data_IF_968852867994
#
_entry.id   IF_968852867994
#
_cell.length_a   1.000
_cell.length_b   1.000
_cell.length_c   1.000
_cell.angle_alpha   90.00
_cell.angle_beta   90.00
_cell.angle_gamma   90.00
#
_symmetry.space_group_name_H-M   'P 1'
#
loop_
_entity.id
_entity.type
_entity.pdbx_description
1 polymer ?
#
# COMPACT_ATOMS: atom_id res chain seq x y z
N UNK A 1 23.86 -19.43 17.07
CA UNK A 1 24.47 -18.70 16.00
C UNK A 1 23.83 -17.28 15.52
N UNK A 2 24.72 -16.15 15.76
CA UNK A 2 24.66 -14.49 15.66
C UNK A 2 24.36 -14.58 14.06
N UNK A 3 23.43 -15.13 13.00
CA UNK A 3 23.40 -14.63 11.94
C UNK A 3 23.38 -12.92 11.89
N UNK A 4 24.98 -13.03 11.43
CA UNK A 4 25.53 -12.00 11.22
C UNK A 4 24.55 -11.29 10.13
N UNK A 5 23.56 -10.64 10.19
CA UNK A 5 21.82 -9.87 9.17
C UNK A 5 23.52 -8.79 8.66
N UNK A 6 24.59 -8.10 9.02
CA UNK A 6 25.54 -7.52 7.59
C UNK A 6 26.47 -8.30 6.73
N UNK A 7 26.25 -10.32 6.77
CA UNK A 7 26.74 -10.77 6.18
C UNK A 7 25.71 -11.25 5.45
N UNK A 8 24.75 -10.94 5.27
CA UNK A 8 23.78 -11.06 4.18
C UNK A 8 23.34 -9.88 3.29
N UNK A 9 23.84 -8.97 3.70
CA UNK A 9 23.57 -7.54 3.29
C UNK A 9 25.19 -7.20 1.66
N UNK A 10 25.48 -8.89 1.93
CA UNK A 10 26.41 -8.78 0.67
C UNK A 10 26.02 -9.99 -0.40
N UNK A 11 25.36 -9.26 -0.83
CA UNK A 11 24.13 -9.18 -2.17
C UNK A 11 23.62 -8.18 -3.15
N UNK A 12 24.60 -7.19 -3.10
CA UNK A 12 23.77 -6.21 -4.83
C UNK A 12 23.15 -5.10 -4.54
N UNK A 13 24.00 -3.65 -4.57
CA UNK A 13 23.50 -2.69 -4.79
C UNK A 13 22.44 -2.93 -5.75
N UNK A 14 21.60 -3.96 -6.24
CA UNK A 14 21.12 -4.01 -7.86
C UNK A 14 20.00 -3.67 -8.34
N UNK A 15 19.05 -4.26 -7.04
CA UNK A 15 17.70 -4.55 -7.18
C UNK A 15 16.99 -2.68 -6.78
N UNK A 16 15.81 -3.04 -7.33
CA UNK A 16 14.97 -1.20 -6.80
C UNK A 16 14.49 -0.89 -6.00
N UNK A 17 14.43 0.26 -5.47
CA UNK A 17 14.04 0.60 -4.14
C UNK A 17 12.71 0.50 -4.09
N UNK A 18 11.79 -0.10 -2.60
CA UNK A 18 10.50 -0.22 -2.69
C UNK A 18 10.04 1.62 -1.65
N UNK A 19 9.01 1.83 -1.99
CA UNK A 19 8.98 2.90 -1.60
C UNK A 19 7.22 2.65 -1.33
N UNK A 20 6.87 3.07 0.20
CA UNK A 20 5.64 2.93 0.12
C UNK A 20 4.99 4.09 0.97
N UNK A 21 3.78 4.16 0.08
CA UNK A 21 2.98 5.32 0.52
C UNK A 21 2.44 5.54 2.05
N UNK A 22 2.41 6.50 2.61
CA UNK A 22 2.30 6.77 4.07
C UNK A 22 1.26 7.63 4.19
N UNK A 23 0.20 7.69 5.36
CA UNK A 23 -0.53 8.72 5.55
C UNK A 23 -0.67 8.85 6.96
N UNK A 24 -0.89 10.00 6.54
CA UNK A 24 -0.58 10.70 8.33
C UNK A 24 -1.72 10.83 8.97
N UNK A 25 -2.86 10.31 8.72
CA UNK A 25 -4.19 10.72 9.31
C UNK A 25 -4.27 10.11 10.95
N UNK A 26 -3.73 8.92 11.23
CA UNK A 26 -4.48 8.52 12.87
C UNK A 26 -3.56 9.42 13.45
N UNK A 27 -4.02 10.39 14.20
CA UNK A 27 -4.37 11.70 14.97
C UNK A 27 -5.65 12.24 14.93
N UNK A 28 -6.22 12.95 16.11
CA UNK A 28 -7.29 13.39 15.85
C UNK A 28 -6.73 14.71 15.65
N UNK A 29 -7.72 15.89 14.98
CA UNK A 29 -7.53 17.54 14.03
C UNK A 29 -8.41 17.85 14.50
N UNK A 30 -8.28 19.46 14.46
CA UNK A 30 -9.66 20.30 14.28
C UNK A 30 -10.52 20.50 13.87
N UNK A 31 -10.53 19.99 12.13
CA UNK A 31 -11.13 20.15 11.00
C UNK A 31 -11.72 18.70 11.24
N UNK A 32 -11.19 17.39 11.42
CA UNK A 32 -11.28 16.23 11.74
C UNK A 32 -12.50 16.03 12.47
N UNK A 33 -12.19 16.56 13.82
CA UNK A 33 -13.34 16.60 14.64
C UNK A 33 -14.37 17.12 14.69
N UNK A 34 -14.92 18.82 13.86
CA UNK A 34 -15.52 19.24 13.31
C UNK A 34 -16.28 18.65 12.55
N UNK A 35 -15.69 17.62 11.44
CA UNK A 35 -16.49 17.36 10.33
C UNK A 35 -16.80 15.71 10.73
N UNK A 36 -16.45 15.04 11.65
CA UNK A 36 -16.32 13.52 11.66
C UNK A 36 -16.95 13.33 13.30
N UNK A 37 -16.65 14.55 14.32
CA UNK A 37 -17.21 14.15 15.46
C UNK A 37 -15.78 14.07 16.39
N UNK A 38 -15.99 14.57 17.58
CA UNK A 38 -14.86 15.01 18.30
C UNK A 38 -13.63 13.02 18.82
N UNK A 39 -12.33 13.54 18.38
CA UNK A 39 -11.30 12.09 18.79
C UNK A 39 -11.36 11.16 17.20
N UNK A 40 -11.94 11.79 16.34
CA UNK A 40 -11.76 11.02 15.06
C UNK A 40 -10.81 10.95 14.12
N UNK A 41 -10.56 9.34 14.42
CA UNK A 41 -9.21 9.09 13.04
C UNK A 41 -9.69 8.04 12.04
N UNK A 42 -8.72 7.49 11.11
CA UNK A 42 -9.36 6.46 10.43
C UNK A 42 -9.73 5.38 11.15
N UNK A 43 -9.21 4.74 12.76
CA UNK A 43 -9.17 3.90 13.45
C UNK A 43 -10.77 4.06 13.75
N UNK A 44 -11.78 4.87 13.69
CA UNK A 44 -13.54 5.04 13.73
C UNK A 44 -13.97 4.23 12.71
N UNK A 45 -13.18 4.29 11.41
CA UNK A 45 -13.59 3.45 10.25
C UNK A 45 -13.71 2.26 10.43
N UNK A 46 -12.11 1.80 10.36
CA UNK A 46 -11.58 0.62 10.61
C UNK A 46 -12.56 -0.49 11.93
N UNK A 47 -12.81 0.39 12.65
CA UNK A 47 -13.56 -1.05 13.76
C UNK A 47 -15.24 -0.76 13.73
N UNK A 48 -15.72 0.06 12.98
CA UNK A 48 -16.94 0.05 12.30
C UNK A 48 -17.55 -0.86 11.48
N UNK A 49 -16.10 -1.24 10.87
CA UNK A 49 -16.30 -2.21 9.50
C UNK A 49 -16.95 -3.36 10.15
N UNK A 50 -17.91 -3.98 9.04
CA UNK A 50 -17.94 -5.31 8.79
C UNK A 50 -18.44 -6.17 7.99
N UNK A 51 -18.21 -7.67 8.18
CA UNK A 51 -18.56 -8.71 6.42
C UNK A 51 -19.32 -8.33 6.66
N UNK A 52 -19.20 -8.43 5.02
CA UNK A 52 -20.49 -8.39 4.08
C UNK A 52 -20.85 -9.45 3.24
N UNK A 53 -20.36 -10.80 3.05
CA UNK A 53 -20.20 -11.47 3.05
C UNK A 53 -19.70 -12.59 3.62
N UNK A 54 -19.51 -13.41 3.48
CA UNK A 54 -18.96 -15.11 3.94
C UNK A 54 -17.40 -15.15 3.33
N UNK A 55 -16.07 -15.16 4.57
CA UNK A 55 -14.90 -14.70 4.27
C UNK A 55 -14.86 -13.84 4.28
N UNK A 56 -15.27 -12.28 4.01
CA UNK A 56 -15.13 -11.37 3.93
C UNK A 56 -14.13 -11.08 5.07
N UNK A 57 -12.91 -10.32 4.88
CA UNK A 57 -12.22 -9.95 6.06
C UNK A 57 -12.59 -8.91 6.58
N UNK A 58 -13.30 -8.31 7.21
CA UNK A 58 -13.80 -7.45 8.03
C UNK A 58 -14.46 -7.54 9.66
N UNK A 59 -13.52 -6.41 10.74
CA UNK A 59 -12.78 -5.34 10.40
C UNK A 59 -11.39 -5.78 9.87
N UNK A 60 -10.59 -5.28 9.55
CA UNK A 60 -9.04 -5.35 9.46
C UNK A 60 -8.58 -4.28 10.91
N UNK A 61 -8.22 -5.30 12.18
CA UNK A 61 -7.72 -5.11 13.08
C UNK A 61 -5.86 -5.05 13.01
N UNK A 62 -5.33 -4.15 13.45
CA UNK A 62 -4.11 -3.75 13.73
C UNK A 62 -3.11 -4.99 14.83
N UNK A 63 -2.39 -5.25 14.67
CA UNK A 63 -1.24 -6.45 15.58
C UNK A 63 -0.67 -5.38 16.41
N UNK A 64 0.83 -5.21 15.71
CA UNK A 64 2.12 -4.73 16.92
C UNK A 64 2.03 -3.63 16.93
N UNK A 65 1.51 -2.41 16.55
CA UNK A 65 1.09 -1.29 16.23
C UNK A 65 0.00 -0.92 17.42
N UNK A 66 -0.95 -1.84 17.07
CA UNK A 66 -2.16 -1.43 18.01
C UNK A 66 -2.86 0.10 17.30
N UNK A 67 -3.89 0.34 18.05
CA UNK A 67 -4.27 1.62 17.50
C UNK A 67 -4.04 2.99 17.82
N UNK A 68 -2.55 3.22 17.17
CA UNK A 68 -1.56 3.94 17.50
C UNK A 68 -1.95 5.78 17.11
N UNK A 69 -1.07 6.83 18.02
CA UNK A 69 -1.44 7.71 17.38
C UNK A 69 -0.24 8.02 16.76
N UNK A 70 -0.20 8.76 15.78
CA UNK A 70 1.15 9.08 14.84
C UNK A 70 1.73 10.66 15.40
N UNK A 71 1.44 11.20 16.38
CA UNK A 71 2.27 12.00 16.88
C UNK A 71 3.17 11.54 18.08
N UNK A 72 2.81 10.42 18.36
CA UNK A 72 3.73 9.74 19.61
C UNK A 72 4.94 9.13 18.66
N UNK A 73 6.01 9.72 19.11
CA UNK A 73 7.67 9.59 18.41
C UNK A 73 7.83 8.20 18.37
N UNK A 74 7.37 7.30 19.45
CA UNK A 74 8.03 5.75 19.51
C UNK A 74 7.51 4.84 18.24
N UNK A 75 6.13 5.26 18.24
CA UNK A 75 5.22 4.94 17.06
C UNK A 75 6.11 4.84 15.96
N UNK A 76 6.60 6.03 15.60
CA UNK A 76 6.67 6.00 14.32
C UNK A 76 7.98 5.76 13.99
N UNK A 77 8.73 5.64 15.17
CA UNK A 77 10.51 4.92 15.08
C UNK A 77 10.48 3.60 15.23
N UNK A 78 9.56 3.15 15.76
CA UNK A 78 9.36 1.34 15.50
C UNK A 78 8.75 1.15 13.96
N UNK A 79 7.44 1.79 13.44
CA UNK A 79 7.20 1.18 12.39
C UNK A 79 8.53 1.93 11.11
N UNK A 80 9.36 2.25 11.70
CA UNK A 80 10.54 2.67 10.72
C UNK A 80 11.70 1.93 10.62
N UNK A 81 11.69 1.26 12.10
CA UNK A 81 12.44 0.07 12.13
C UNK A 81 11.96 -1.05 11.26
N UNK A 82 10.48 -1.61 11.37
CA UNK A 82 10.19 -2.66 11.08
C UNK A 82 10.17 -2.30 9.59
N UNK A 83 9.79 -1.49 8.91
CA UNK A 83 9.93 -1.29 7.10
C UNK A 83 11.06 -1.30 6.76
N UNK A 84 11.97 -1.09 7.28
CA UNK A 84 13.72 -1.04 6.78
C UNK A 84 13.89 -2.69 7.17
N UNK A 85 13.54 -3.15 8.28
CA UNK A 85 13.34 -5.02 8.65
C UNK A 85 12.89 -5.33 7.37
N UNK A 86 11.73 -5.29 6.63
CA UNK A 86 11.79 -6.19 5.89
C UNK A 86 11.54 -5.50 4.40
N UNK A 87 12.43 -4.66 4.12
CA UNK A 87 13.02 -4.58 3.13
C UNK A 87 12.19 -2.94 2.48
N UNK A 88 11.61 -2.17 3.13
CA UNK A 88 11.04 -0.75 2.57
C UNK A 88 12.24 -0.48 2.52
N UNK A 89 12.83 0.44 1.64
CA UNK A 89 14.04 1.85 1.62
C UNK A 89 12.99 2.98 2.17
N UNK A 90 11.98 3.45 1.66
CA UNK A 90 11.76 5.00 2.32
C UNK A 90 9.89 4.94 2.42
N UNK A 91 9.62 6.15 2.51
CA UNK A 91 8.31 6.58 2.76
C UNK A 91 7.63 7.39 1.61
N UNK A 92 6.66 7.16 1.16
CA UNK A 92 6.30 8.67 0.23
C UNK A 92 5.16 8.56 1.04
N UNK A 93 5.20 10.02 1.30
CA UNK A 93 3.98 10.89 3.05
C UNK A 93 2.87 11.69 1.94
N UNK A 94 1.24 11.14 1.97
CA UNK A 94 0.92 12.26 1.43
C UNK A 94 0.85 13.72 1.74
N UNK A 95 1.21 14.61 1.25
CA UNK A 95 1.45 16.35 1.51
C UNK A 95 -0.15 16.86 0.76
N UNK A 96 -1.22 17.51 2.08
CA UNK A 96 -2.22 17.85 2.22
C UNK A 96 -2.17 19.76 2.04
N UNK A 97 -2.27 20.14 0.88
CA UNK A 97 -1.70 21.57 1.05
C UNK A 97 -3.15 22.54 -0.11
N UNK A 98 -3.43 23.38 0.34
CA UNK A 98 -5.24 23.85 -0.01
C UNK A 98 -4.61 25.13 0.04
N UNK A 99 -4.06 25.76 -1.27
CA UNK A 99 -4.13 26.89 -1.33
C UNK A 99 -3.50 27.68 -0.34
N UNK A 100 -2.08 27.33 0.46
CA UNK A 100 -1.88 28.36 1.38
C UNK A 100 -2.27 27.47 3.14
N UNK A 101 -3.35 26.40 2.90
CA UNK A 101 -3.97 25.70 3.93
C UNK A 101 -3.25 23.94 3.97
N UNK A 102 -2.06 23.95 5.21
CA UNK A 102 -2.07 22.26 5.50
C UNK A 102 -3.00 21.81 6.28
N UNK A 103 -3.10 20.69 6.28
CA UNK A 103 -3.89 19.45 6.88
C UNK A 103 -3.32 17.99 7.50
N UNK A 104 -3.46 17.30 8.62
CA UNK A 104 -3.12 16.46 8.52
C UNK A 104 -1.25 16.39 8.77
N UNK A 105 -0.47 17.57 8.77
CA UNK A 105 0.70 17.86 8.48
C UNK A 105 1.71 16.97 9.93
N UNK A 106 1.08 17.37 11.27
CA UNK A 106 1.49 16.71 12.10
C UNK A 106 2.96 15.77 12.61
N UNK A 107 2.11 14.72 11.71
CA UNK A 107 3.18 13.91 12.00
C UNK A 107 4.32 13.89 11.03
N UNK A 108 4.12 14.33 9.96
CA UNK A 108 5.09 14.90 8.60
C UNK A 108 6.09 15.71 8.99
N UNK A 109 5.76 16.90 9.95
CA UNK A 109 6.21 18.08 10.54
C UNK A 109 7.19 17.63 11.65
N UNK A 110 6.50 16.69 12.20
CA UNK A 110 7.76 15.70 13.83
C UNK A 110 8.52 15.02 12.61
N UNK A 111 8.26 13.81 12.07
CA UNK A 111 9.17 13.12 11.51
C UNK A 111 10.14 14.57 10.77
N UNK A 112 10.35 15.21 9.95
CA UNK A 112 10.96 16.29 9.75
C UNK A 112 11.60 16.81 11.02
N UNK A 113 11.24 17.06 11.84
CA UNK A 113 11.97 18.39 13.06
C UNK A 113 12.96 17.03 13.80
N UNK A 114 12.48 15.28 13.90
CA UNK A 114 13.22 14.46 14.20
C UNK A 114 14.40 13.94 13.18
N UNK A 115 15.57 14.14 14.33
CA UNK A 115 16.65 13.35 13.09
C UNK A 115 17.00 11.90 13.49
N UNK A 116 15.87 11.17 14.57
CA UNK A 116 16.10 10.06 14.61
C UNK A 116 14.95 8.98 13.63
N UNK A 117 13.95 9.78 13.54
CA UNK A 117 12.98 9.36 12.36
C UNK A 117 13.98 9.32 11.06
N UNK A 118 14.77 8.34 10.34
CA UNK A 118 15.75 7.89 9.61
C UNK A 118 15.22 7.52 8.48
N UNK A 119 13.86 7.46 8.33
CA UNK A 119 13.68 7.03 7.31
C UNK A 119 13.36 7.92 5.66
N UNK A 120 14.29 6.78 4.98
CA UNK A 120 14.19 7.99 3.48
C UNK A 120 12.99 8.05 3.15
N UNK A 121 12.18 9.69 2.38
CA UNK A 121 11.51 9.82 1.95
C UNK A 121 11.10 11.11 1.15
N UNK A 122 9.61 10.85 0.31
CA UNK A 122 8.98 11.69 -0.88
C UNK A 122 7.77 12.07 -0.40
N UNK A 123 7.72 12.90 -1.30
CA UNK A 123 5.95 13.60 -1.04
C UNK A 123 5.31 13.16 -1.90
N UNK A 124 3.95 13.10 -2.13
CA UNK A 124 2.62 12.96 -2.75
C UNK A 124 1.70 14.15 -2.50
N UNK A 125 1.92 15.09 -3.41
CA UNK A 125 1.07 16.21 -2.88
C UNK A 125 -0.52 15.36 -3.85
N UNK A 126 -1.41 15.45 -2.65
CA UNK A 126 -3.22 15.29 -2.54
C UNK A 126 -3.61 16.76 -3.22
N UNK A 127 -3.37 16.96 -4.69
CA UNK A 127 -4.21 18.19 -4.67
C UNK A 127 -5.72 18.20 -5.56
N UNK A 128 -6.60 17.45 -5.18
CA UNK A 128 -7.64 17.05 -4.78
C UNK A 128 -8.44 18.00 -3.92
N UNK A 129 -9.35 18.75 -4.08
CA UNK A 129 -10.40 19.51 -3.05
C UNK A 129 -10.92 17.96 -2.11
N UNK A 130 -10.99 18.35 -0.60
CA UNK A 130 -11.41 17.62 0.20
C UNK A 130 -12.68 17.55 0.32
N UNK A 131 -13.43 16.24 0.02
CA UNK A 131 -14.98 16.27 0.14
C UNK A 131 -15.13 15.14 0.88
N UNK A 132 -16.65 15.58 1.14
CA UNK A 132 -16.91 14.32 2.26
C UNK A 132 -17.32 13.79 1.19
N UNK A 133 -16.65 12.68 0.99
CA UNK A 133 -16.85 11.00 -0.15
C UNK A 133 -17.08 9.96 0.92
N UNK A 134 -17.28 9.72 2.38
CA UNK A 134 -16.95 8.48 3.38
C UNK A 134 -18.64 8.73 3.91
N UNK A 135 -19.68 9.86 3.20
CA UNK A 135 -20.87 9.58 4.15
C UNK A 135 -21.95 9.58 2.77
N UNK A 136 -23.03 9.83 2.71
CA UNK A 136 -24.09 9.76 1.77
C UNK A 136 -24.33 11.28 1.53
N UNK A 137 -23.77 12.00 1.82
CA UNK A 137 -23.89 13.59 1.20
C UNK A 137 -22.35 14.02 0.39
N UNK A 138 -21.98 12.96 -0.45
CA UNK A 138 -21.23 12.95 -2.14
C UNK A 138 -20.92 14.13 -2.38
N UNK A 139 -21.05 15.31 -2.07
CA UNK A 139 -21.44 16.49 -2.50
C UNK A 139 -20.63 17.91 -1.54
N UNK A 140 -20.78 17.47 -0.51
CA UNK A 140 -19.71 18.55 0.52
C UNK A 140 -18.18 18.83 0.18
N UNK A 141 -17.95 20.29 0.00
CA UNK A 141 -16.39 20.72 -0.33
C UNK A 141 -16.28 20.75 1.34
N UNK A 142 -15.28 19.93 2.09
CA UNK A 142 -14.94 20.42 3.55
C UNK A 142 -13.23 21.63 3.37
N UNK A 143 -12.61 21.30 2.13
CA UNK A 143 -11.76 21.94 1.63
C UNK A 143 -11.30 22.24 0.14
N UNK A 144 -11.38 23.43 -0.34
CA UNK A 144 -11.81 23.71 -1.88
C UNK A 144 -9.95 23.74 -1.78
N UNK A 145 -9.35 23.11 -2.99
CA UNK A 145 -8.30 23.35 -3.90
C UNK A 145 -8.35 24.46 -4.80
N UNK A 146 -8.41 25.80 -4.74
CA UNK A 146 -8.49 26.72 -5.27
C UNK A 146 -7.64 26.49 -6.85
N UNK A 147 -6.44 27.02 -6.10
CA UNK A 147 -5.10 27.22 -7.87
C UNK A 147 -4.95 28.53 -7.46
N UNK A 148 -4.97 29.43 -6.49
CA UNK A 148 -5.09 31.15 -6.91
C UNK A 148 -3.47 31.38 -7.68
N UNK A 149 -3.40 32.76 -8.44
CA UNK A 149 -2.53 32.76 -9.27
C UNK A 149 -1.09 32.60 -8.28
N UNK A 150 -1.07 32.77 -7.17
CA UNK A 150 0.16 32.80 -6.53
C UNK A 150 0.93 31.38 -5.71
N UNK A 151 -0.39 30.53 -6.18
CA UNK A 151 -0.21 29.18 -5.71
C UNK A 151 0.73 28.11 -5.71
N UNK A 152 1.09 28.39 -7.33
CA UNK A 152 2.37 27.55 -7.81
C UNK A 152 4.12 28.07 -7.23
N UNK A 153 3.78 29.34 -6.89
CA UNK A 153 5.01 29.40 -5.83
C UNK A 153 4.46 29.52 -4.39
N UNK A 154 3.90 29.72 -3.84
CA UNK A 154 3.26 29.36 -2.64
C UNK A 154 3.48 27.76 -1.74
N UNK A 155 2.71 26.88 -2.87
CA UNK A 155 3.37 25.17 -3.27
C UNK A 155 4.95 25.03 -2.74
N UNK A 156 5.37 25.23 -3.79
CA UNK A 156 6.77 25.19 -3.79
C UNK A 156 7.73 25.99 -2.86
N UNK A 157 7.59 26.85 -2.18
CA UNK A 157 7.86 27.10 -1.29
C UNK A 157 7.73 26.40 0.22
N UNK A 158 6.86 25.78 0.33
CA UNK A 158 6.08 25.14 1.37
C UNK A 158 7.36 24.03 0.87
N UNK A 159 7.25 23.17 0.33
CA UNK A 159 8.29 22.10 0.18
C UNK A 159 9.57 22.49 0.43
N UNK A 160 10.41 23.36 0.28
CA UNK A 160 12.06 24.02 0.36
C UNK A 160 12.36 22.99 1.30
N UNK A 161 12.07 23.08 2.94
CA UNK A 161 12.45 22.59 4.13
C UNK A 161 12.04 20.94 4.01
N UNK A 162 11.84 20.27 3.23
CA UNK A 162 11.32 18.99 2.66
C UNK A 162 12.56 18.56 1.77
N UNK A 163 12.80 19.31 0.81
CA UNK A 163 13.63 18.70 -0.13
C UNK A 163 15.51 19.30 0.08
N UNK A 164 15.58 20.27 1.05
CA UNK A 164 16.72 20.57 2.01
C UNK A 164 17.19 19.07 3.42
N UNK A 165 16.58 18.57 2.97
CA UNK A 165 16.36 17.52 4.13
C UNK A 165 17.17 16.28 3.38
N UNK A 166 18.41 15.70 4.39
CA UNK A 166 19.50 14.89 3.46
C UNK A 166 18.75 13.02 3.18
N UNK A 167 17.42 13.28 4.38
CA UNK A 167 16.79 11.85 3.60
C UNK A 167 16.19 11.79 2.68
N UNK A 168 15.75 13.18 2.10
CA UNK A 168 15.05 13.14 0.86
C UNK A 168 15.27 12.60 -0.39
N UNK A 169 14.23 11.44 -0.64
CA UNK A 169 14.05 10.77 -2.27
C UNK A 169 14.49 11.65 -3.24
N UNK A 170 15.86 11.57 -3.90
CA UNK A 170 15.69 12.13 -5.17
C UNK A 170 16.06 10.68 -6.50
N UNK A 171 15.84 11.20 -8.22
CA UNK A 171 15.72 10.52 -8.81
C UNK A 171 16.68 11.40 -10.09
N UNK A 172 18.07 10.98 -10.07
CA UNK A 172 18.73 11.31 -10.90
C UNK A 172 19.40 12.59 -10.09
N UNK A 173 19.52 12.54 -8.80
CA UNK A 173 19.52 13.79 -8.06
C UNK A 173 18.86 14.85 -7.84
N UNK A 174 18.00 14.53 -8.56
CA UNK A 174 17.09 16.03 -7.94
C UNK A 174 15.42 15.37 -7.16
N UNK A 175 15.44 16.36 -6.20
CA UNK A 175 14.23 16.17 -5.51
C UNK A 175 12.87 15.15 -6.05
N UNK A 176 12.41 14.44 -5.63
CA UNK A 176 11.41 13.47 -6.32
C UNK A 176 9.59 14.37 -5.85
N UNK A 177 9.12 14.85 -6.22
CA UNK A 177 7.62 15.14 -6.18
C UNK A 177 6.66 14.70 -7.10
N UNK A 178 5.77 14.16 -6.44
CA UNK A 178 4.89 13.66 -7.37
C UNK A 178 3.44 14.22 -6.67
N UNK A 179 3.02 15.00 -7.92
CA UNK A 179 0.91 15.20 -8.03
C UNK A 179 0.19 14.33 -8.24
N UNK A 180 -0.69 14.22 -7.40
CA UNK A 180 -1.58 13.32 -7.18
C UNK A 180 -2.71 13.40 -8.26
N UNK A 181 -3.15 14.80 -9.02
CA UNK A 181 -4.46 15.11 -10.11
C UNK A 181 -3.39 16.36 -11.07
N UNK A 182 -2.47 16.05 -11.87
CA UNK A 182 -1.91 16.73 -12.68
C UNK A 182 -2.57 17.27 -13.89
N UNK A 183 -3.84 16.70 -13.81
CA UNK A 183 -5.10 17.63 -15.02
C UNK A 183 -5.84 17.95 -13.79
N UNK A 184 -5.82 18.71 -12.64
CA UNK A 184 -6.35 19.50 -11.47
C UNK A 184 -5.42 20.85 -12.00
N UNK A 185 -4.55 21.06 -12.03
CA UNK A 185 -3.33 22.15 -12.36
C UNK A 185 -4.20 22.95 -13.77
N UNK A 186 -5.01 24.30 -13.48
CA UNK A 186 -4.56 24.98 -14.20
C UNK A 186 -4.15 25.25 -15.59
N UNK A 187 -2.80 25.33 -15.29
CA UNK A 187 -1.70 24.71 -16.03
C UNK A 187 -0.51 24.27 -15.70
N UNK A 188 -0.22 22.89 -15.66
CA UNK A 188 1.15 22.47 -15.56
C UNK A 188 1.98 22.67 -15.79
N UNK A 189 2.16 23.07 -17.36
CA UNK A 189 3.31 23.24 -17.37
C UNK A 189 4.07 24.58 -16.98
N UNK A 190 3.05 25.66 -16.66
CA UNK A 190 3.52 26.76 -16.02
C UNK A 190 4.01 26.37 -14.51
N UNK A 191 2.87 25.44 -13.78
CA UNK A 191 3.20 25.26 -12.42
C UNK A 191 4.64 24.79 -12.34
N UNK A 192 5.02 23.68 -13.35
CA UNK A 192 6.11 23.03 -13.54
C UNK A 192 7.26 24.07 -13.62
N UNK A 193 7.18 24.97 -14.58
CA UNK A 193 8.20 26.00 -14.76
C UNK A 193 9.02 26.69 -13.35
N UNK A 194 7.48 27.39 -13.16
CA UNK A 194 7.49 28.14 -11.16
C UNK A 194 8.01 27.15 -10.40
N UNK A 195 7.93 26.23 -10.22
CA UNK A 195 8.76 25.08 -9.14
C UNK A 195 10.27 25.18 -9.45
N UNK A 196 10.76 24.81 -11.16
CA UNK A 196 12.00 24.50 -11.19
C UNK A 196 12.72 26.12 -10.69
N UNK A 197 12.16 26.78 -11.47
CA UNK A 197 12.67 28.34 -11.11
C UNK A 197 13.20 28.63 -10.01
N UNK A 198 11.96 28.38 -9.14
CA UNK A 198 11.89 28.51 -7.71
C UNK A 198 13.28 27.96 -6.91
N UNK A 199 12.92 26.76 -6.97
CA UNK A 199 13.78 26.11 -6.76
C UNK A 199 15.73 26.18 -7.17
N UNK A 200 15.73 26.42 -8.34
CA UNK A 200 17.29 27.16 -9.19
C UNK A 200 17.59 28.43 -8.26
N UNK A 201 16.43 29.14 -8.11
CA UNK A 201 16.80 30.43 -7.55
C UNK A 201 17.14 30.24 -5.82
N UNK A 202 16.73 29.17 -5.14
CA UNK A 202 17.12 29.25 -3.67
C UNK A 202 18.46 28.08 -3.54
N UNK A 203 18.76 27.77 -4.52
CA UNK A 203 20.03 27.02 -4.73
C UNK A 203 19.63 25.05 -4.76
N UNK A 204 18.69 24.88 -5.02
CA UNK A 204 18.06 23.08 -4.66
C UNK A 204 18.48 22.93 -5.77
N UNK A 205 18.42 23.38 -7.10
CA UNK A 205 18.99 23.26 -8.69
C UNK A 205 17.32 22.67 -8.89
N UNK A 206 17.62 21.47 -9.60
CA UNK A 206 16.54 20.87 -10.57
C UNK A 206 15.42 19.99 -9.61
N UNK A 207 14.25 19.51 -9.95
CA UNK A 207 13.42 19.21 -9.21
C UNK A 207 12.77 17.79 -10.04
N UNK A 208 12.74 16.96 -9.65
CA UNK A 208 12.02 16.07 -10.45
C UNK A 208 9.98 15.45 -10.36
N UNK A 209 9.65 15.89 -11.02
CA UNK A 209 8.01 15.93 -11.12
C UNK A 209 7.52 14.39 -11.59
N UNK A 210 6.75 14.01 -11.10
CA UNK A 210 6.46 13.24 -11.11
C UNK A 210 4.65 13.03 -11.17
N UNK A 211 3.90 13.10 -11.90
CA UNK A 211 2.39 12.27 -12.14
C UNK A 211 2.06 11.09 -11.67
N UNK A 212 1.38 11.41 -10.79
CA UNK A 212 0.32 9.68 -10.24
C UNK A 212 -1.15 9.58 -11.99
N UNK A 213 -0.56 8.55 -12.19
CA UNK A 213 -1.29 7.68 -13.28
C UNK A 213 -2.48 7.61 -13.03
N UNK A 214 -3.74 8.31 -12.14
CA UNK A 214 -5.01 8.39 -12.17
C UNK A 214 -6.06 8.79 -12.93
N UNK A 215 -7.35 7.83 -12.34
CA UNK A 215 -8.69 8.77 -13.31
C UNK A 215 -8.30 8.75 -14.69
N UNK A 216 -7.70 7.79 -15.82
CA UNK A 216 -7.83 8.05 -17.20
C UNK A 216 -6.34 8.94 -17.80
N UNK A 217 -5.88 9.51 -16.58
CA UNK A 217 -4.38 10.09 -16.88
C UNK A 217 -3.44 8.89 -17.32
N UNK A 218 -2.78 9.37 -18.04
CA UNK A 218 -1.68 8.10 -18.78
C UNK A 218 -0.11 8.87 -19.48
N UNK A 219 -0.39 9.88 -19.51
CA UNK A 219 0.44 11.00 -20.53
C UNK A 219 0.94 11.63 -19.40
N UNK A 220 2.03 11.66 -18.83
CA UNK A 220 2.95 12.72 -17.83
C UNK A 220 3.43 13.98 -18.47
N UNK A 221 3.65 13.84 -19.75
CA UNK A 221 4.06 14.82 -20.68
C UNK A 221 3.56 15.96 -21.29
N UNK A 222 2.32 15.81 -21.17
CA UNK A 222 1.66 17.01 -21.19
C UNK A 222 1.49 17.88 -20.85
N UNK A 223 1.73 17.80 -19.08
CA UNK A 223 1.95 18.55 -17.79
C UNK A 223 3.31 19.27 -17.56
N UNK A 224 4.39 18.61 -18.65
CA UNK A 224 5.85 19.51 -18.88
C UNK A 224 6.07 18.45 -17.50
N UNK A 225 5.89 17.23 -16.99
CA UNK A 225 6.54 16.49 -15.72
C UNK A 225 7.26 14.99 -16.59
N UNK A 226 8.26 14.42 -15.43
CA UNK A 226 9.25 13.75 -15.81
C UNK A 226 9.58 12.35 -15.92
N UNK A 227 8.30 12.36 -15.12
CA UNK A 227 7.92 10.83 -15.19
C UNK A 227 6.54 10.57 -14.52
N UNK A 228 6.01 9.53 -15.07
CA UNK A 228 4.52 8.68 -13.98
C UNK A 228 4.50 7.69 -13.03
N UNK A 229 4.20 7.97 -12.14
CA UNK A 229 3.78 6.63 -11.32
C UNK A 229 2.41 5.95 -11.29
N UNK A 230 2.46 4.18 -11.38
CA UNK A 230 1.33 3.78 -11.13
C UNK A 230 0.23 4.32 -9.86
N UNK A 231 -1.08 3.86 -9.63
CA UNK A 231 -1.51 4.20 -8.31
C UNK A 231 -2.51 3.64 -8.49
N UNK A 232 -2.71 2.44 -8.49
CA UNK A 232 -4.11 0.76 -8.59
C UNK A 232 -4.29 1.11 -7.04
N UNK A 233 -5.38 0.96 -7.10
CA UNK A 233 -6.26 0.75 -7.83
C UNK A 233 -7.01 0.91 -8.83
N UNK A 234 -6.62 2.77 -9.64
CA UNK A 234 -6.81 3.62 -9.87
C UNK A 234 -6.21 2.63 -11.62
N UNK A 235 -7.30 2.84 -12.55
CA UNK A 235 -6.91 2.65 -14.22
C UNK A 235 -6.59 0.73 -14.20
N UNK A 236 -6.97 0.02 -13.01
CA UNK A 236 -6.83 -1.47 -13.02
C UNK A 236 -8.50 -1.53 -13.73
N UNK A 237 -8.08 -2.73 -14.74
CA UNK A 237 -9.01 -3.58 -15.37
C UNK A 237 -8.80 -5.35 -15.09
N UNK A 238 -10.17 -4.96 -13.86
CA UNK A 238 -10.60 -6.36 -13.99
C UNK A 238 -12.31 -6.43 -13.63
N UNK A 239 -12.48 -7.80 -14.15
CA UNK A 239 -13.88 -8.28 -13.91
C UNK A 239 -14.78 -8.30 -12.73
N UNK A 240 -15.70 -7.60 -12.99
CA UNK A 240 -16.65 -7.72 -11.43
C UNK A 240 -16.98 -9.53 -11.30
N UNK A 241 -16.86 -9.68 -10.15
CA UNK A 241 -17.08 -11.09 -9.94
C UNK A 241 -18.70 -10.74 -8.76
N UNK A 242 -19.07 -9.95 -8.19
CA UNK A 242 -20.26 -10.23 -7.75
C UNK A 242 -21.29 -11.20 -7.44
N UNK A 243 -21.73 -11.62 -8.94
CA UNK A 243 -22.51 -12.49 -9.28
C UNK A 243 -22.17 -14.34 -8.36
N UNK A 244 -20.58 -14.24 -8.69
CA UNK A 244 -20.19 -15.66 -7.58
C UNK A 244 -20.43 -15.58 -6.01
N UNK A 245 -20.54 -13.97 -5.18
CA UNK A 245 -20.79 -13.97 -3.84
C UNK A 245 -21.97 -13.21 -3.59
N UNK A 246 -22.49 -14.47 -2.39
CA UNK A 246 -23.52 -14.24 -1.33
C UNK A 246 -23.66 -13.05 -0.44
N UNK A 247 -23.74 -12.05 -0.43
CA UNK A 247 -23.85 -10.94 0.07
C UNK A 247 -25.54 -10.72 1.38
N UNK A 248 -24.85 -10.58 2.83
CA UNK A 248 -25.54 -10.65 3.56
C UNK A 248 -26.94 -9.36 3.43
N UNK A 249 -26.70 -8.98 2.61
CA UNK A 249 -27.36 -7.12 2.82
C UNK A 249 -27.23 -7.23 0.90
N UNK A 250 -28.18 -6.01 0.16
CA UNK A 250 -27.49 -5.43 -1.13
C UNK A 250 -26.75 -4.96 -1.31
N UNK A 251 -25.52 -5.57 -2.64
CA UNK A 251 -24.21 -4.87 -2.39
C UNK A 251 -24.38 -3.86 -3.92
N UNK A 252 -23.96 -2.50 -3.73
CA UNK A 252 -24.06 -1.79 -4.83
C UNK A 252 -22.65 -1.69 -5.58
N UNK A 253 -21.66 -1.91 -4.97
CA UNK A 253 -20.23 -1.75 -5.23
C UNK A 253 -19.68 -2.64 -6.02
N UNK A 254 -18.29 -2.95 -5.96
CA UNK A 254 -17.63 -4.00 -7.08
C UNK A 254 -16.78 -4.29 -6.37
N UNK A 255 -16.65 -6.07 -6.36
CA UNK A 255 -15.66 -7.21 -6.22
C UNK A 255 -14.93 -7.41 -7.17
N UNK A 256 -13.74 -7.62 -7.40
CA UNK A 256 -12.62 -7.88 -8.65
C UNK A 256 -11.56 -9.23 -7.94
N UNK A 257 -11.26 -9.89 -8.75
CA UNK A 257 -9.93 -10.94 -8.47
C UNK A 257 -8.50 -10.31 -8.60
N UNK A 258 -7.91 -10.19 -7.28
CA UNK A 258 -6.58 -9.73 -6.93
C UNK A 258 -5.90 -10.25 -8.10
N UNK A 259 -5.99 -11.85 -8.41
CA UNK A 259 -5.13 -11.70 -9.89
C UNK A 259 -5.59 -11.20 -11.41
N UNK A 260 -6.34 -10.71 -11.40
CA UNK A 260 -6.85 -10.00 -12.41
C UNK A 260 -6.15 -8.87 -12.68
N UNK A 261 -6.60 -8.27 -11.38
CA UNK A 261 -6.19 -7.07 -11.14
C UNK A 261 -4.67 -6.43 -11.46
N UNK A 262 -4.05 -7.56 -10.39
CA UNK A 262 -2.28 -7.19 -10.80
C UNK A 262 -1.78 -7.47 -11.91
N UNK A 263 -2.47 -8.70 -13.08
CA UNK A 263 -2.48 -9.39 -14.22
C UNK A 263 -2.41 -7.87 -15.05
N UNK A 264 -3.69 -7.26 -14.45
CA UNK A 264 -3.55 -6.07 -15.67
C UNK A 264 -2.83 -4.81 -15.51
N UNK A 265 -1.76 -4.85 -14.44
CA UNK A 265 -0.76 -3.72 -14.31
C UNK A 265 0.19 -4.04 -15.18
N UNK A 266 0.30 -5.34 -14.07
CA UNK A 266 1.99 -6.09 -15.51
C UNK A 266 2.06 -6.27 -16.73
N UNK A 267 0.81 -6.27 -17.14
CA UNK A 267 0.58 -6.49 -18.73
C UNK A 267 0.58 -4.72 -19.39
N UNK A 268 1.15 -3.74 -18.38
CA UNK A 268 0.97 -2.28 -18.91
C UNK A 268 2.29 -1.90 -19.42
N UNK A 269 2.48 -1.60 -20.98
CA UNK A 269 3.65 -1.09 -21.62
C UNK A 269 3.41 0.48 -21.60
N UNK A 270 4.17 1.44 -21.41
CA UNK A 270 4.22 2.65 -21.61
C UNK A 270 5.80 2.94 -22.78
N UNK A 271 5.72 2.40 -23.85
CA UNK A 271 6.91 2.56 -24.44
C UNK A 271 7.41 3.42 -24.74
N UNK A 272 8.39 3.14 -24.01
CA UNK A 272 10.16 3.49 -23.53
C UNK A 272 9.37 4.85 -21.90
N UNK A 273 8.19 5.16 -22.09
CA UNK A 273 8.39 5.90 -20.53
C UNK A 273 8.35 5.89 -19.17
N UNK A 274 9.02 6.68 -19.10
CA UNK A 274 9.75 6.32 -17.52
C UNK A 274 8.41 6.31 -16.27
N UNK A 275 7.90 5.08 -16.09
CA UNK A 275 6.63 4.94 -14.89
C UNK A 275 7.32 4.06 -14.11
N UNK A 276 7.00 4.46 -13.10
CA UNK A 276 7.57 4.11 -11.80
C UNK A 276 6.09 3.02 -11.21
N UNK A 277 6.51 1.68 -11.36
CA UNK A 277 5.86 0.65 -11.19
C UNK A 277 4.83 0.65 -9.64
N UNK A 278 4.17 -0.16 -9.52
CA UNK A 278 3.26 0.22 -8.34
C UNK A 278 2.78 -1.11 -8.13
N UNK A 279 2.54 -1.62 -6.64
CA UNK A 279 1.72 -2.96 -6.36
C UNK A 279 1.04 -2.87 -5.34
N UNK A 280 -0.31 -3.53 -4.75
CA UNK A 280 -0.39 -3.02 -3.09
C UNK A 280 -0.88 -4.42 -2.80
N UNK A 281 -1.22 -4.75 -1.35
CA UNK A 281 -1.28 -5.96 -0.52
C UNK A 281 -2.34 -6.44 -0.93
N UNK A 282 -3.73 -5.14 -0.72
CA UNK A 282 -5.04 -5.85 -1.04
C UNK A 282 -5.71 -4.78 -0.94
N UNK A 283 -6.83 -4.82 -0.87
CA UNK A 283 -7.93 -3.68 -1.11
C UNK A 283 -9.41 -3.92 -0.88
N UNK A 284 -10.46 -3.03 0.27
CA UNK A 284 -10.79 -2.86 0.87
C UNK A 284 -11.47 -1.81 1.14
N UNK A 285 -11.87 -0.94 0.54
CA UNK A 285 -12.77 0.49 1.37
C UNK A 285 -14.31 0.24 1.66
N UNK A 286 -14.61 -0.71 2.11
CA UNK A 286 -16.26 -0.98 3.08
C UNK A 286 -16.22 -0.15 4.37
N UNK A 287 -14.56 -0.08 4.74
CA UNK A 287 -14.62 0.58 5.83
C UNK A 287 -15.20 2.42 5.88
N UNK A 288 -15.23 2.51 4.79
CA UNK A 288 -15.43 4.10 4.15
C UNK A 288 -16.97 3.88 3.56
N UNK A 289 -17.07 3.15 2.65
CA UNK A 289 -18.16 3.37 1.98
C UNK A 289 -19.09 2.33 1.69
N UNK A 290 -19.00 1.24 3.05
CA UNK A 290 -20.26 0.10 3.28
C UNK A 290 -20.66 -0.57 1.70
N UNK A 291 -21.78 -1.05 1.40
CA UNK A 291 -22.44 -1.49 0.35
C UNK A 291 -22.21 -1.03 -1.32
N UNK A 292 -21.36 0.48 -0.92
CA UNK A 292 -20.84 0.66 -2.59
C UNK A 292 -19.18 0.50 -2.88
N UNK A 293 -18.59 -0.32 -1.97
CA UNK A 293 -17.17 -0.39 -1.92
C UNK A 293 -16.36 -1.02 -3.04
N UNK A 294 -15.55 -0.56 -3.48
CA UNK A 294 -14.81 -1.48 -4.21
C UNK A 294 -14.01 -2.33 -2.95
N UNK A 295 -13.97 -3.72 -3.32
CA UNK A 295 -13.43 -4.78 -3.02
C UNK A 295 -12.79 -5.79 -3.59
N UNK A 296 -11.56 -6.00 -3.71
CA UNK A 296 -10.48 -6.47 -4.26
C UNK A 296 -10.17 -8.32 -3.33
N UNK A 297 -11.05 -9.26 -3.97
CA UNK A 297 -11.15 -10.57 -2.65
C UNK A 297 -9.78 -11.39 -3.27
N UNK A 298 -9.24 -11.88 -2.53
CA UNK A 298 -7.67 -13.04 -2.50
C UNK A 298 -6.64 -11.78 -2.37
N UNK A 299 -6.35 -10.95 -2.30
CA UNK A 299 -5.47 -9.85 -1.69
C UNK A 299 -4.73 -10.13 -0.35
N UNK A 300 -4.17 -11.36 -0.72
CA UNK A 300 -3.62 -12.27 0.38
C UNK A 300 -1.80 -12.26 0.22
N UNK A 301 -0.93 -12.50 1.26
CA UNK A 301 0.34 -12.33 1.53
C UNK A 301 1.10 -13.35 0.03
N UNK A 302 0.63 -14.68 0.26
CA UNK A 302 1.22 -15.16 -0.83
C UNK A 302 1.11 -14.58 -2.53
N UNK A 303 -0.33 -14.26 -3.18
CA UNK A 303 -0.35 -13.28 -4.29
C UNK A 303 0.20 -11.95 -4.37
N UNK A 304 0.06 -11.70 -2.98
CA UNK A 304 0.85 -10.31 -3.42
C UNK A 304 2.50 -10.37 -3.39
N UNK A 305 2.81 -11.61 -3.09
CA UNK A 305 4.11 -11.58 -2.79
C UNK A 305 5.04 -12.15 -4.55
N UNK A 306 3.36 -12.80 -5.32
CA UNK A 306 3.75 -12.93 -6.67
C UNK A 306 3.92 -11.74 -7.20
N UNK A 307 3.05 -10.56 -7.08
CA UNK A 307 2.89 -9.68 -7.64
C UNK A 307 4.23 -8.67 -7.72
N UNK A 308 4.57 -8.91 -6.64
CA UNK A 308 5.68 -7.81 -5.98
C UNK A 308 7.09 -8.38 -7.04
N UNK A 309 7.01 -9.74 -6.82
CA UNK A 309 8.36 -10.38 -7.42
C UNK A 309 8.47 -10.37 -8.56
N UNK A 310 7.18 -10.17 -9.29
CA UNK A 310 7.26 -9.54 -10.88
C UNK A 310 7.65 -8.15 -11.19
N UNK A 311 6.99 -7.44 -10.55
CA UNK A 311 7.04 -6.38 -10.52
C UNK A 311 8.24 -5.91 -10.77
N UNK A 312 9.38 -6.38 -9.88
CA UNK A 312 10.50 -6.51 -9.07
C UNK A 312 11.32 -6.80 -11.22
N UNK A 313 11.17 -8.00 -11.37
CA UNK A 313 11.85 -8.59 -12.53
C UNK A 313 10.94 -7.48 -13.75
N UNK A 314 9.79 -7.19 -13.88
CA UNK A 314 9.93 -6.36 -14.46
C UNK A 314 10.73 -4.75 -15.03
N UNK A 315 10.92 -3.98 -13.63
CA UNK A 315 12.05 -2.87 -13.68
C UNK A 315 13.15 -3.02 -13.54
N UNK A 316 13.96 -4.35 -13.27
CA UNK A 316 15.00 -4.75 -13.56
C UNK A 316 15.18 -5.16 -15.31
N UNK A 317 14.00 -5.75 -15.64
CA UNK A 317 14.53 -5.66 -17.57
C UNK A 317 14.33 -4.29 -18.15
N UNK A 318 13.72 -3.25 -17.42
CA UNK A 318 13.23 -2.03 -18.20
C UNK A 318 14.64 -1.61 -18.54
N UNK A 319 15.10 -0.65 -19.94
CA UNK A 319 15.61 -0.19 -20.36
C UNK A 319 15.60 1.53 -20.19
N UNK A 320 14.64 1.64 -19.49
CA UNK A 320 14.84 2.90 -19.06
C UNK A 320 15.88 3.57 -17.72
N UNK A 321 16.98 4.59 -18.26
CA UNK A 321 17.90 4.02 -17.47
C UNK A 321 17.56 5.36 -16.29
N UNK A 322 18.37 5.65 -15.14
CA UNK A 322 18.84 6.55 -13.83
C UNK A 322 17.70 5.32 -12.63
N UNK A 323 17.35 6.10 -11.83
CA UNK A 323 16.68 5.46 -10.26
C UNK A 323 15.53 4.22 -10.94
N UNK A 324 15.88 3.16 -10.16
CA UNK A 324 14.38 2.08 -10.27
C UNK A 324 14.38 2.15 -8.72
N UNK A 325 12.68 2.43 -9.13
CA UNK A 325 11.73 2.58 -7.54
C UNK A 325 10.61 1.81 -7.89
N UNK A 326 10.05 1.23 -7.19
CA UNK A 326 8.46 0.22 -6.85
C UNK A 326 7.91 0.76 -5.70
N UNK A 327 6.88 1.30 -6.16
CA UNK A 327 5.91 1.60 -4.75
C UNK A 327 5.14 0.91 -4.50
N UNK A 328 4.89 1.16 -3.24
CA UNK A 328 3.68 -0.20 -2.45
C UNK A 328 2.80 0.69 -2.06
N UNK A 329 1.53 0.74 -2.63
CA UNK A 329 0.29 1.68 -1.91
C UNK A 329 -0.37 0.07 -1.08
N UNK A 330 -0.26 0.42 0.40
CA UNK A 330 0.76 1.53 1.17
C UNK A 330 0.81 0.73 2.36
N UNK A 331 2.05 1.35 3.07
CA UNK A 331 2.34 0.92 4.32
C UNK A 331 1.35 0.93 5.17
N UNK A 332 0.06 1.90 5.50
CA UNK A 332 -1.03 2.18 6.53
C UNK A 332 -2.04 2.82 6.12
N UNK A 333 -2.97 2.76 4.85
CA UNK A 333 -4.00 2.79 4.43
C UNK A 333 -4.97 1.44 4.95
N UNK A 334 -5.32 1.60 6.53
CA UNK A 334 -6.11 1.10 6.91
C UNK A 334 -7.74 0.89 6.50
N UNK A 335 -7.99 1.77 6.62
CA UNK A 335 -10.02 2.14 5.88
C UNK A 335 -10.31 1.55 4.60
N UNK A 336 -8.57 1.26 3.51
CA UNK A 336 -8.76 0.93 2.77
C UNK A 336 -8.49 -0.85 2.34
N UNK A 337 -8.39 -1.67 3.31
CA UNK A 337 -8.05 -2.79 4.11
C UNK A 337 -6.43 -2.80 2.95
N UNK A 338 -5.71 -1.61 2.81
CA UNK A 338 -4.24 -1.63 1.62
C UNK A 338 -3.21 -1.61 3.09
N UNK A 339 -2.75 -2.12 3.61
CA UNK A 339 -1.76 -1.79 4.58
C UNK A 339 -0.38 -3.15 4.63
N UNK A 340 1.07 -3.25 4.52
CA UNK A 340 1.73 -3.39 4.61
C UNK A 340 1.90 -4.13 6.49
N UNK A 341 1.30 -3.07 7.12
CA UNK A 341 1.44 -2.98 8.69
C UNK A 341 0.82 -4.50 9.09
N UNK A 342 1.75 -5.04 10.21
CA UNK A 342 0.80 -6.37 10.96
C UNK A 342 -0.64 -6.48 11.15
N UNK A 343 -1.80 -6.91 10.83
CA UNK A 343 -2.41 -7.26 10.93
C UNK A 343 -3.31 -8.48 11.97
N UNK A 344 -4.14 -8.90 12.74
CA UNK A 344 -4.33 -9.69 13.26
C UNK A 344 -4.68 -11.22 12.31
N UNK A 345 -4.75 -11.21 11.34
CA UNK A 345 -5.12 -12.44 10.31
C UNK A 345 -4.19 -12.70 9.84
N UNK A 346 -3.03 -12.30 9.28
CA UNK A 346 -1.57 -11.97 8.42
C UNK A 346 -0.34 -12.12 9.20
N UNK A 347 -0.48 -10.68 10.85
CA UNK A 347 0.72 -10.78 11.15
C UNK A 347 1.08 -9.96 10.16
N UNK A 348 2.72 -10.11 10.16
CA UNK A 348 3.53 -9.82 9.67
C UNK A 348 3.61 -10.89 7.94
N UNK A 349 2.45 -11.16 7.58
CA UNK A 349 2.31 -12.01 6.64
C UNK A 349 3.27 -10.85 5.46
N UNK A 350 2.50 -10.13 4.86
CA UNK A 350 2.38 -8.69 3.81
C UNK A 350 4.02 -8.26 3.97
N UNK A 351 4.68 -8.20 5.00
CA UNK A 351 6.05 -8.04 5.57
C UNK A 351 6.84 -9.06 4.65
N UNK A 352 6.72 -10.15 4.85
CA UNK A 352 7.66 -11.37 4.94
C UNK A 352 7.31 -11.50 3.47
N UNK A 353 6.06 -11.06 2.84
CA UNK A 353 5.93 -11.49 1.13
C UNK A 353 7.15 -10.31 0.73
N UNK A 354 7.29 -8.77 1.11
CA UNK A 354 7.91 -7.75 0.54
C UNK A 354 9.51 -8.44 1.10
N UNK A 355 9.71 -9.15 2.04
CA UNK A 355 10.90 -9.19 2.11
C UNK A 355 11.99 -10.58 0.76
N UNK A 356 10.43 -11.17 1.13
CA UNK A 356 10.72 -12.80 -0.23
C UNK A 356 11.33 -11.73 -0.99
N UNK A 357 10.47 -11.28 -2.28
CA UNK A 357 10.32 -10.71 -3.54
C UNK A 357 11.74 -9.50 -3.58
N UNK A 358 11.62 -9.12 -2.83
CA UNK A 358 13.20 -8.12 -2.62
C UNK A 358 14.27 -8.72 -2.71
N UNK A 359 14.39 -9.79 -1.84
CA UNK A 359 15.76 -10.76 -1.61
C UNK A 359 15.59 -11.88 -2.97
N UNK A 360 14.69 -11.75 -3.36
CA UNK A 360 14.98 -13.55 -4.20
C UNK A 360 14.37 -14.62 -3.72
N UNK A 361 14.05 -14.35 -2.88
CA UNK A 361 13.51 -15.59 -2.47
C UNK A 361 12.14 -16.30 -2.56
N UNK A 362 11.28 -15.73 -3.21
CA UNK A 362 10.09 -15.85 -3.79
C UNK A 362 9.70 -17.47 -3.75
N UNK A 363 8.07 -17.51 -3.45
CA UNK A 363 7.68 -19.07 -3.21
C UNK A 363 6.94 -19.40 -4.41
N UNK A 364 6.38 -18.37 -5.07
CA UNK A 364 5.42 -18.96 -6.51
C UNK A 364 5.63 -18.20 -7.42
N UNK A 365 4.83 -18.98 -8.54
CA UNK A 365 5.56 -18.88 -9.87
C UNK A 365 4.14 -18.37 -10.62
N UNK A 366 2.81 -18.07 -9.88
CA UNK A 366 2.03 -17.43 -10.71
C UNK A 366 1.07 -17.48 -9.08
N UNK A 367 -0.40 -16.40 -9.40
CA UNK A 367 -1.16 -16.46 -8.53
C UNK A 367 -1.19 -17.84 -7.69
N UNK A 368 -1.15 -18.15 -6.24
CA UNK A 368 -1.66 -19.80 -5.33
C UNK A 368 -3.32 -19.13 -5.15
N UNK A 369 -3.83 -17.92 -5.13
CA UNK A 369 -5.07 -17.80 -4.53
C UNK A 369 -6.10 -17.37 -5.89
N UNK A 370 -7.36 -17.73 -5.43
CA UNK A 370 -7.91 -17.29 -7.08
C UNK A 370 -9.39 -17.45 -6.65
N UNK A 371 -9.94 -18.82 -6.00
CA UNK A 371 -11.13 -18.98 -5.34
C UNK A 371 -12.06 -17.86 -5.42
N UNK A 372 -13.40 -17.25 -5.91
CA UNK A 372 -14.36 -16.56 -5.18
C UNK A 372 -14.72 -17.35 -4.36
N UNK A 373 -15.22 -16.90 -2.92
CA UNK A 373 -15.75 -17.20 -1.77
C UNK A 373 -17.45 -17.23 -2.24
N UNK A 374 -17.53 -19.10 -2.53
CA UNK A 374 -18.65 -19.12 -2.93
C UNK A 374 -20.03 -19.88 -2.15
N UNK A 375 -21.00 -18.73 -2.28
CA UNK A 375 -21.94 -19.03 -1.33
C UNK A 375 -22.25 -20.64 -2.11
N UNK A 376 -22.16 -21.23 -1.08
CA UNK A 376 -22.78 -22.70 -1.36
C UNK A 376 -24.24 -23.34 -1.43
N UNK A 377 -24.80 -23.28 -2.68
CA UNK A 377 -26.12 -23.17 -2.91
C UNK A 377 -26.52 -24.12 -1.94
N UNK A 378 -26.27 -24.49 -1.67
CA UNK A 378 -26.87 -25.86 -0.13
C UNK A 378 -26.08 -25.86 0.80
N UNK A 379 -25.69 -24.91 1.50
CA UNK A 379 -24.74 -24.47 2.69
C UNK A 379 -25.85 -24.65 3.63
N UNK A 380 -25.90 -25.39 4.38
CA UNK A 380 -26.79 -26.02 5.93
C UNK A 380 -25.64 -25.02 6.57
N UNK A 381 -25.78 -24.40 7.42
CA UNK A 381 -25.34 -23.83 9.01
C UNK A 381 -25.39 -25.23 9.72
N UNK A 382 -24.88 -25.95 10.45
CA UNK A 382 -24.57 -26.94 10.96
C UNK A 382 -23.67 -26.35 12.66
N UNK A 383 -24.23 -26.50 13.39
CA UNK A 383 -23.04 -25.76 15.19
C UNK A 383 -21.98 -26.63 15.04
N UNK A 384 -22.02 -27.88 14.58
CA UNK A 384 -20.63 -28.94 14.44
C UNK A 384 -19.64 -28.29 13.13
N UNK A 385 -20.01 -27.88 12.02
CA UNK A 385 -19.24 -27.03 11.00
C UNK A 385 -19.10 -26.04 11.41
N UNK A 386 -19.79 -25.55 12.41
CA UNK A 386 -19.28 -23.75 12.32
C UNK A 386 -18.23 -23.31 13.41
N UNK A 387 -18.62 -25.07 14.26
CA UNK A 387 -16.99 -24.94 15.71
C UNK A 387 -16.00 -25.22 14.99
N UNK A 388 -16.42 -26.38 13.80
CA UNK A 388 -14.55 -26.82 13.08
C UNK A 388 -14.18 -26.05 12.56
N UNK A 389 -14.92 -24.64 12.14
CA UNK A 389 -13.90 -23.90 11.20
C UNK A 389 -13.53 -22.98 12.38
N UNK A 390 -14.42 -22.58 13.25
CA UNK A 390 -13.55 -21.62 14.87
C UNK A 390 -12.36 -22.26 14.99
N UNK A 391 -12.35 -23.65 14.79
CA UNK A 391 -11.00 -24.17 15.59
C UNK A 391 -9.91 -24.37 14.63
N UNK A 392 -10.24 -24.58 13.17
CA UNK A 392 -9.58 -24.44 11.76
C UNK A 392 -8.60 -22.96 12.14
N UNK A 393 -9.22 -22.27 12.47
CA UNK A 393 -9.31 -20.59 12.31
C UNK A 393 -8.27 -20.27 13.23
N UNK A 394 -8.58 -21.02 14.43
CA UNK A 394 -7.83 -20.26 15.70
C UNK A 394 -6.04 -21.18 15.92
N UNK A 395 -6.48 -22.52 15.03
CA UNK A 395 -4.97 -23.31 14.82
C UNK A 395 -4.40 -22.38 13.73
N UNK A 396 -4.67 -22.48 12.71
CA UNK A 396 -4.35 -21.22 11.62
C UNK A 396 -3.83 -19.81 12.04
N UNK A 397 -3.91 -18.86 13.29
CA UNK A 397 -3.56 -18.02 13.72
C UNK A 397 -2.43 -18.68 14.50
N UNK A 398 -2.63 -19.54 15.68
CA UNK A 398 -1.52 -19.99 16.61
C UNK A 398 -0.35 -20.69 15.72
N UNK A 399 -0.64 -21.35 14.80
CA UNK A 399 0.23 -21.74 13.47
C UNK A 399 1.27 -20.61 12.94
N UNK A 400 0.71 -19.31 12.22
CA UNK A 400 0.97 -18.23 12.15
C UNK A 400 2.13 -17.76 12.79
N UNK A 401 1.52 -17.36 14.36
CA UNK A 401 2.61 -16.97 15.34
C UNK A 401 3.86 -17.75 15.57
N UNK A 402 3.60 -19.39 15.21
CA UNK A 402 4.38 -20.12 15.90
C UNK A 402 5.69 -20.41 14.45
N UNK A 403 5.52 -20.02 13.13
CA UNK A 403 6.11 -19.71 12.29
C UNK A 403 6.71 -18.63 11.96
N UNK A 404 6.15 -17.31 12.87
CA UNK A 404 7.14 -16.19 12.95
C UNK A 404 8.00 -16.35 14.14
N UNK A 405 8.10 -16.63 15.06
CA UNK A 405 8.74 -16.95 16.09
C UNK A 405 10.28 -18.07 15.50
N UNK A 406 9.51 -18.98 14.80
CA UNK A 406 10.65 -20.26 14.32
C UNK A 406 11.33 -19.55 13.34
N UNK A 407 11.44 -18.34 12.66
CA UNK A 407 11.49 -17.58 11.30
C UNK A 407 12.51 -16.48 12.07
N UNK A 408 12.49 -15.94 13.34
CA UNK A 408 12.99 -15.19 14.24
C UNK A 408 14.40 -16.06 14.95
N UNK A 409 14.30 -17.64 14.54
CA UNK A 409 15.19 -18.10 15.34
C UNK A 409 15.94 -19.21 14.19
N UNK A 410 17.20 -18.89 13.40
CA UNK A 410 18.07 -19.19 12.72
C UNK A 410 17.79 -20.93 12.63
N UNK A 411 17.84 -21.42 13.42
CA UNK A 411 18.51 -22.49 14.22
C UNK A 411 17.07 -23.72 13.81
N UNK A 412 15.81 -23.48 14.38
CA UNK A 412 14.97 -23.91 14.13
C UNK A 412 14.44 -24.02 12.74
N UNK A 413 14.27 -23.00 11.78
CA UNK A 413 14.66 -22.85 10.01
C UNK A 413 15.01 -24.52 9.60
N UNK A 414 16.54 -24.38 10.17
CA UNK A 414 17.13 -25.46 9.57
C UNK A 414 16.69 -26.77 10.31
N UNK A 415 15.83 -27.18 11.08
CA UNK A 415 15.06 -28.12 11.78
C UNK A 415 14.02 -28.64 11.06
N UNK A 416 13.08 -27.29 11.04
CA UNK A 416 12.34 -27.19 10.74
C UNK A 416 11.55 -27.10 9.06
N UNK A 417 12.50 -26.37 8.04
CA UNK A 417 12.18 -26.87 7.13
C UNK A 417 12.38 -28.37 6.00
N UNK A 418 13.45 -29.39 6.41
CA UNK A 418 12.90 -30.22 5.99
C UNK A 418 12.00 -31.35 6.43
N UNK A 419 11.26 -31.06 7.39
CA UNK A 419 9.52 -31.61 8.33
C UNK A 419 8.78 -31.12 7.58
N UNK A 420 8.45 -29.82 7.41
CA UNK A 420 7.68 -29.63 6.10
C UNK A 420 7.90 -29.43 4.98
N UNK A 421 8.96 -29.68 4.76
CA UNK A 421 9.31 -30.48 3.24
C UNK A 421 8.36 -31.56 2.83
N UNK A 422 8.62 -32.60 4.20
CA UNK A 422 8.47 -34.02 3.89
C UNK A 422 6.72 -34.10 4.23
N UNK A 423 6.23 -33.14 5.16
CA UNK A 423 4.76 -32.95 5.40
C UNK A 423 3.70 -32.90 4.11
N UNK A 424 4.82 -31.62 3.86
CA UNK A 424 3.91 -31.42 2.26
C UNK A 424 3.51 -32.47 1.08
N UNK A 425 4.94 -33.22 1.13
CA UNK A 425 5.16 -33.92 0.56
C UNK A 425 4.17 -35.60 0.38
N UNK A 426 3.91 -35.83 1.84
CA UNK A 426 3.13 -36.70 2.22
C UNK A 426 1.69 -36.15 1.99
N UNK A 427 1.16 -34.68 2.33
CA UNK A 427 0.06 -33.92 2.03
C UNK A 427 -0.19 -34.20 0.42
N UNK A 428 0.38 -33.93 -0.31
CA UNK A 428 -0.08 -34.19 -2.00
C UNK A 428 -0.10 -35.94 -2.12
N UNK A 429 0.65 -36.40 -1.66
CA UNK A 429 0.33 -37.87 -2.07
C UNK A 429 -1.20 -38.40 -1.58
N UNK A 430 -1.40 -38.09 -0.29
CA UNK A 430 -3.12 -38.48 0.29
C UNK A 430 -4.08 -37.65 -0.68
N UNK A 431 -3.39 -36.23 -0.76
CA UNK A 431 -4.36 -35.82 -1.98
C UNK A 431 -4.65 -36.23 -3.56
N UNK A 432 -3.45 -37.28 -4.33
CA UNK A 432 -3.84 -37.81 -5.22
C UNK A 432 -4.14 -39.06 -5.19
N UNK A 433 -4.48 -39.52 -4.45
CA UNK A 433 -5.00 -40.87 -3.43
C UNK A 433 -6.25 -41.28 -4.00
N UNK A 434 -7.25 -39.86 -4.26
CA UNK A 434 -8.79 -40.14 -4.10
C UNK A 434 -9.50 -39.98 -5.43
N UNK A 435 -8.63 -40.05 -6.71
CA UNK A 435 -9.27 -39.94 -8.02
C UNK A 435 -9.17 -41.59 -8.40
N UNK A 436 -8.61 -42.16 -7.99
CA UNK A 436 -8.67 -43.80 -8.46
C UNK A 436 -9.36 -44.86 -7.41
N UNK A 437 -10.91 -45.08 -7.54
CA UNK A 437 -11.80 -46.12 -7.20
C UNK A 437 -12.75 -46.09 -7.94
N UNK A 438 -12.57 -46.74 -8.77
CA UNK A 438 -14.13 -47.44 -9.85
C UNK A 438 -15.90 -46.63 -9.74
#
# INVERSE_FOLDING_TARGET
MNVNLDAMRVGDESGPRLIAFYLTQFHPTPENDRWWGKGFTEWTNVTKARPLFEGHFQPHLPADFGFYDLRVRETRHEQIRMAKQYGIDGFCYHYYWFSGTRILNGPLDDMLADPESDMPFCLCWANESWTRRWDAADHEVLIEQRYLPEDDLNFIKSLVPFFEDGRYIRVDGKPLLIVYRPQHLPDGRKSARVWRDHCRSVGLGEIHICAALTHGNREYVQYGFDSGVEFPPHNVRAGNVNRGIRFYDPFRGNVMQYAEAARSCLDRDYGGGRVFRTVFPSWDNTARTGDRALVVVNGVPDNYEYWLAATIDRTLQSQVEGERLVFINAWNEWAEGCHLEPDHRFGHGFLQATWNAKFGLRRFADFPATEVPQGDKNYRHSFWRDVRRLVEYHAGLRMGRLKLEANRRPWLRRILIPAVRVLRAARTKLSGSRESAP
#
